data_IF_868379399594
#
_entry.id   IF_868379399594
#
_cell.length_a   1.000
_cell.length_b   1.000
_cell.length_c   1.000
_cell.angle_alpha   90.00
_cell.angle_beta   90.00
_cell.angle_gamma   90.00
#
_symmetry.space_group_name_H-M   'P 1'
#
loop_
_entity.id
_entity.type
_entity.pdbx_description
1 polymer ?
#
# COMPACT_ATOMS: atom_id res chain seq x y z
N UNK A 1 -18.49 -27.86 -4.07
CA UNK A 1 -18.25 -27.43 -2.38
C UNK A 1 -16.67 -26.60 -3.21
N UNK A 2 -17.48 -25.56 -3.52
CA UNK A 2 -16.30 -23.77 -3.98
C UNK A 2 -14.87 -24.12 -3.13
N UNK A 3 -14.34 -24.06 -3.54
CA UNK A 3 -12.53 -24.06 -3.08
C UNK A 3 -12.57 -22.35 -1.89
N UNK A 4 -12.69 -22.77 -1.08
CA UNK A 4 -12.21 -21.64 -0.30
C UNK A 4 -11.07 -21.22 -0.50
N UNK A 5 -10.95 -19.61 -0.11
CA UNK A 5 -10.17 -19.34 -1.20
C UNK A 5 -8.64 -19.19 0.20
N UNK A 6 -7.32 -18.82 -0.10
CA UNK A 6 -6.48 -18.85 0.88
C UNK A 6 -6.78 -17.72 1.33
N UNK A 7 -6.38 -17.86 2.67
CA UNK A 7 -6.84 -16.92 3.57
C UNK A 7 -6.11 -15.89 3.43
N UNK A 8 -5.79 -14.43 3.43
CA UNK A 8 -4.89 -13.04 3.00
C UNK A 8 -5.05 -12.31 4.71
N UNK A 9 -3.41 -12.31 5.00
CA UNK A 9 -3.59 -11.47 5.79
C UNK A 9 -4.24 -10.19 5.99
N UNK A 10 -5.07 -9.29 6.10
CA UNK A 10 -5.83 -8.10 5.99
C UNK A 10 -5.06 -7.58 7.48
N UNK A 11 -4.47 -6.13 7.56
CA UNK A 11 -4.17 -5.07 8.51
C UNK A 11 -5.43 -4.24 8.22
N UNK A 12 -6.27 -4.24 9.56
CA UNK A 12 -7.14 -3.13 9.87
C UNK A 12 -6.64 -1.58 10.05
N UNK A 13 -4.86 -1.67 10.53
CA UNK A 13 -4.18 -0.58 10.46
C UNK A 13 -3.04 -1.10 9.53
N UNK A 14 -3.36 -0.26 8.02
CA UNK A 14 -1.91 -0.83 7.41
C UNK A 14 -0.93 -0.04 7.18
N UNK A 15 -0.08 -0.77 7.01
CA UNK A 15 1.63 -1.04 7.43
C UNK A 15 2.04 0.29 6.68
N UNK A 16 1.60 0.99 5.61
CA UNK A 16 1.88 2.24 4.92
C UNK A 16 2.08 3.66 5.98
N UNK A 17 0.82 2.82 6.97
CA UNK A 17 1.20 4.35 8.27
C UNK A 17 2.71 4.42 8.66
N UNK A 18 3.51 3.74 8.73
CA UNK A 18 4.57 3.83 9.57
C UNK A 18 5.48 4.58 8.59
N UNK A 19 5.25 4.04 7.66
CA UNK A 19 6.68 5.35 6.09
C UNK A 19 5.53 7.03 6.09
N UNK A 20 4.29 6.37 6.53
CA UNK A 20 3.81 8.28 6.40
C UNK A 20 3.95 8.77 7.99
N UNK A 21 3.94 8.08 8.61
CA UNK A 21 4.75 9.04 9.89
C UNK A 21 5.78 9.48 9.97
N UNK A 22 6.69 8.22 9.70
CA UNK A 22 8.38 8.53 9.36
C UNK A 22 8.62 10.04 8.79
N UNK A 23 8.11 9.94 7.51
CA UNK A 23 7.89 11.24 6.56
C UNK A 23 7.31 12.37 7.54
N UNK A 24 6.33 12.21 7.72
CA UNK A 24 5.96 13.56 8.49
C UNK A 24 6.91 14.27 9.62
N UNK A 25 7.01 13.18 10.25
CA UNK A 25 7.79 13.46 11.31
C UNK A 25 9.35 13.45 11.63
N UNK A 26 9.82 13.06 10.32
CA UNK A 26 11.19 13.24 9.64
C UNK A 26 11.69 14.07 9.23
N UNK A 27 10.71 15.19 8.57
CA UNK A 27 11.55 16.17 7.92
C UNK A 27 11.45 17.33 9.04
N UNK A 28 12.95 17.82 9.32
CA UNK A 28 13.07 18.99 9.87
C UNK A 28 12.70 20.31 9.38
N UNK A 29 12.19 20.15 8.26
CA UNK A 29 11.60 21.65 7.39
C UNK A 29 10.59 21.85 7.21
N UNK A 30 10.15 23.09 7.52
CA UNK A 30 8.83 23.44 7.25
C UNK A 30 8.48 24.00 5.57
N UNK A 31 9.21 23.39 4.81
CA UNK A 31 8.44 23.34 3.24
C UNK A 31 7.75 22.98 2.75
N UNK A 32 7.16 22.99 1.42
CA UNK A 32 5.65 22.57 1.19
C UNK A 32 6.33 21.00 0.64
N UNK A 33 7.43 20.37 0.96
CA UNK A 33 7.20 19.35 0.99
C UNK A 33 7.26 18.29 2.54
N UNK A 34 7.59 18.94 3.53
CA UNK A 34 7.17 18.52 4.82
C UNK A 34 5.93 18.80 5.29
N UNK A 35 5.30 20.19 4.61
CA UNK A 35 3.53 20.14 5.05
C UNK A 35 2.94 19.00 4.29
N UNK A 36 3.35 18.91 2.94
CA UNK A 36 2.64 17.94 2.21
C UNK A 36 2.44 16.60 3.12
N UNK A 37 3.63 16.33 3.13
CA UNK A 37 4.02 14.62 4.21
C UNK A 37 3.12 14.98 5.40
N UNK A 38 3.18 15.75 5.71
CA UNK A 38 2.51 16.16 7.74
C UNK A 38 1.00 15.86 7.12
N UNK A 39 0.15 16.89 6.17
CA UNK A 39 -1.12 16.33 5.78
C UNK A 39 -1.75 15.17 4.92
N UNK A 40 -0.63 14.55 4.12
CA UNK A 40 -1.00 13.18 4.08
C UNK A 40 -0.45 12.22 5.30
N UNK A 41 -0.11 12.41 6.26
CA UNK A 41 -0.09 11.70 7.59
C UNK A 41 -1.30 12.03 7.83
N UNK A 42 -2.08 12.90 8.39
CA UNK A 42 -2.89 13.42 9.15
C UNK A 42 -4.36 12.92 8.21
N UNK A 43 -4.26 13.12 7.52
CA UNK A 43 -5.57 12.52 6.64
C UNK A 43 -5.69 10.92 6.77
N UNK A 44 -4.18 10.04 6.64
CA UNK A 44 -4.62 8.82 6.55
C UNK A 44 -4.72 8.38 8.10
N UNK A 45 -4.01 9.05 8.97
CA UNK A 45 -4.55 8.78 10.40
C UNK A 45 -6.06 8.82 11.00
N UNK A 46 -5.97 10.07 10.13
CA UNK A 46 -8.08 10.19 10.81
C UNK A 46 -9.02 9.00 10.14
N UNK A 47 -8.34 8.64 8.96
CA UNK A 47 -9.06 7.48 7.98
C UNK A 47 -9.30 6.03 8.87
N UNK A 48 -7.93 5.95 9.47
CA UNK A 48 -7.77 4.86 10.35
C UNK A 48 -8.36 4.43 11.25
N UNK A 49 -8.32 5.97 12.09
CA UNK A 49 -9.17 5.96 12.93
C UNK A 49 -7.68 6.21 14.45
N UNK A 50 -6.62 6.24 13.91
CA UNK A 50 -5.22 6.51 14.36
C UNK A 50 -5.30 7.64 15.23
N UNK A 51 -4.84 7.74 16.17
CA UNK A 51 -4.36 8.92 17.16
C UNK A 51 -3.28 9.89 16.01
N UNK A 52 -3.09 11.49 15.39
CA UNK A 52 -2.19 11.72 15.02
C UNK A 52 -0.83 11.71 15.30
N UNK A 53 -1.21 11.76 17.07
CA UNK A 53 0.28 12.44 17.79
C UNK A 53 0.84 11.04 18.81
N UNK A 54 0.16 9.69 17.77
CA UNK A 54 0.47 8.23 18.06
C UNK A 54 2.28 8.33 17.97
N UNK A 55 2.82 7.52 19.12
CA UNK A 55 4.29 7.58 18.99
C UNK A 55 4.47 6.33 17.56
N UNK A 56 6.02 6.54 17.28
CA UNK A 56 6.06 5.16 16.39
C UNK A 56 6.59 3.86 16.82
N UNK A 57 6.51 3.63 18.02
CA UNK A 57 6.59 2.36 18.65
C UNK A 57 5.06 1.84 18.44
N UNK A 58 4.36 2.51 19.26
CA UNK A 58 2.85 1.89 19.59
C UNK A 58 2.01 2.11 18.22
N UNK A 59 2.27 3.00 17.25
CA UNK A 59 1.79 2.62 15.52
C UNK A 59 2.28 1.37 15.20
N UNK A 60 3.59 0.83 15.38
CA UNK A 60 4.22 -0.74 15.34
C UNK A 60 2.98 -1.69 15.75
N UNK A 61 2.99 -1.32 17.21
CA UNK A 61 1.84 -2.08 17.78
C UNK A 61 0.83 -2.36 17.46
N UNK A 62 -0.02 -1.08 16.89
CA UNK A 62 -0.89 -1.30 16.23
C UNK A 62 -1.46 -1.89 15.26
N UNK A 63 -0.41 -1.30 14.45
CA UNK A 63 -0.54 -2.48 13.03
C UNK A 63 -0.25 -4.07 13.00
N UNK A 64 0.75 -4.13 14.14
CA UNK A 64 1.20 -5.80 14.21
C UNK A 64 -0.38 -6.29 15.06
N UNK A 65 -0.82 -5.66 15.43
CA UNK A 65 -2.02 -6.58 16.18
C UNK A 65 -3.49 -6.21 15.72
N UNK A 66 -3.51 -5.31 14.47
CA UNK A 66 -4.00 -5.28 13.64
C UNK A 66 -4.58 -6.15 12.51
N UNK A 67 -3.74 -7.45 12.76
CA UNK A 67 -3.72 -8.27 11.62
C UNK A 67 -5.34 -9.46 11.43
N UNK A 68 -5.74 -9.23 10.52
CA UNK A 68 -6.94 -10.49 10.72
C UNK A 68 -6.67 -11.39 9.31
N UNK A 69 -6.81 -12.45 9.69
CA UNK A 69 -7.31 -13.30 8.33
C UNK A 69 -8.84 -13.17 7.75
N UNK A 70 -8.62 -12.77 6.44
CA UNK A 70 -9.83 -12.48 5.71
C UNK A 70 -9.88 -13.53 4.30
N UNK A 71 -11.12 -14.02 4.03
CA UNK A 71 -11.36 -14.26 2.82
C UNK A 71 -10.79 -13.44 1.38
N UNK A 72 -10.03 -14.47 0.43
CA UNK A 72 -9.81 -13.55 -0.33
C UNK A 72 -10.89 -12.53 -1.37
N UNK A 73 -11.82 -12.78 -1.01
CA UNK A 73 -13.09 -12.39 -1.71
C UNK A 73 -13.41 -11.32 -0.81
N UNK A 74 -13.58 -11.53 0.16
CA UNK A 74 -14.14 -10.68 1.43
C UNK A 74 -12.82 -9.27 1.84
N UNK A 75 -11.54 -9.89 1.69
CA UNK A 75 -10.48 -8.60 1.39
C UNK A 75 -10.62 -8.08 0.37
N UNK A 76 -11.15 -8.28 -0.72
CA UNK A 76 -11.24 -7.66 -2.32
C UNK A 76 -12.54 -6.93 -1.89
N UNK A 77 -13.48 -7.13 -1.66
CA UNK A 77 -14.52 -6.41 -1.16
C UNK A 77 -14.22 -5.08 -0.08
N UNK A 78 -13.87 -5.26 1.00
CA UNK A 78 -12.79 -4.06 1.81
C UNK A 78 -11.97 -2.81 0.72
N UNK A 79 -11.66 -3.46 0.27
CA UNK A 79 -10.14 -2.78 -0.61
C UNK A 79 -10.67 -1.93 -1.86
N UNK A 80 -12.03 -2.44 -2.69
CA UNK A 80 -12.57 -2.02 -3.56
C UNK A 80 -12.87 -0.47 -3.90
N UNK A 81 -12.86 0.14 -3.16
CA UNK A 81 -12.77 1.50 -2.76
C UNK A 81 -11.67 2.25 -2.95
N UNK A 82 -10.58 1.41 -2.45
CA UNK A 82 -9.00 2.30 -1.72
C UNK A 82 -7.98 1.51 -3.02
N UNK A 83 -8.63 0.77 -4.08
CA UNK A 83 -7.45 0.16 -5.19
C UNK A 83 -7.02 1.48 -6.20
N UNK A 84 -7.59 2.21 -6.43
CA UNK A 84 -7.63 3.46 -7.27
C UNK A 84 -6.45 4.57 -6.35
N UNK A 85 -6.49 4.18 -5.22
CA UNK A 85 -6.11 5.31 -4.45
C UNK A 85 -4.30 4.84 -3.52
N UNK A 86 -4.62 3.56 -3.54
CA UNK A 86 -3.28 2.59 -2.97
C UNK A 86 -2.43 2.78 -4.52
N UNK A 87 -3.38 2.09 -5.58
CA UNK A 87 -2.67 2.04 -6.96
C UNK A 87 -2.02 3.34 -7.30
N UNK A 88 -2.97 4.53 -7.12
CA UNK A 88 -2.10 5.61 -7.27
C UNK A 88 -0.87 6.47 -6.09
N UNK A 89 -0.69 5.77 -5.60
CA UNK A 89 0.55 5.76 -4.33
C UNK A 89 1.31 4.98 -4.63
N UNK A 90 1.61 3.73 -5.06
CA UNK A 90 2.22 2.65 -4.94
C UNK A 90 2.81 2.85 -6.52
N UNK A 91 1.76 2.71 -7.46
CA UNK A 91 1.53 3.08 -8.85
C UNK A 91 2.73 3.96 -9.51
N UNK A 92 2.38 5.32 -8.63
CA UNK A 92 2.64 6.35 -9.78
C UNK A 92 4.42 6.19 -9.44
N UNK A 93 5.11 6.04 -8.35
CA UNK A 93 6.16 5.67 -8.09
C UNK A 93 6.87 4.80 -8.96
N UNK A 94 6.17 3.59 -8.99
CA UNK A 94 6.60 2.80 -9.90
C UNK A 94 6.51 2.90 -11.24
N UNK A 95 5.57 3.64 -11.61
CA UNK A 95 5.38 3.90 -12.79
C UNK A 95 6.70 5.29 -13.23
N UNK A 96 6.96 6.02 -12.28
CA UNK A 96 8.17 6.72 -12.13
C UNK A 96 9.43 6.64 -12.80
N UNK A 97 9.50 5.15 -11.80
CA UNK A 97 10.84 4.34 -11.87
C UNK A 97 11.34 3.86 -13.29
N UNK A 98 9.75 2.73 -13.88
CA UNK A 98 9.89 2.04 -14.69
C UNK A 98 9.52 2.28 -16.14
N UNK A 99 8.56 3.66 -16.47
CA UNK A 99 7.75 3.62 -17.59
C UNK A 99 6.82 2.89 -17.53
N UNK A 100 5.85 3.59 -18.63
CA UNK A 100 4.28 2.80 -18.91
C UNK A 100 4.76 1.27 -19.21
N UNK A 101 5.47 0.96 -19.84
CA UNK A 101 5.29 -0.35 -20.61
C UNK A 101 5.55 -1.51 -19.32
N UNK A 102 7.08 -1.21 -18.79
CA UNK A 102 7.32 -1.92 -17.54
C UNK A 102 6.20 -1.81 -16.21
N UNK A 103 5.28 -0.95 -16.26
CA UNK A 103 4.32 -0.61 -15.26
C UNK A 103 3.32 -1.56 -15.68
N UNK A 104 3.03 -1.17 -16.70
CA UNK A 104 1.72 -2.35 -17.61
C UNK A 104 1.78 -3.93 -17.90
N UNK A 105 3.16 -4.15 -17.55
CA UNK A 105 3.31 -5.71 -17.53
C UNK A 105 3.36 -6.00 -15.61
N UNK A 106 3.81 -5.74 -15.30
CA UNK A 106 3.59 -5.76 -13.88
C UNK A 106 2.20 -5.29 -12.88
N UNK A 107 1.17 -4.46 -13.55
CA UNK A 107 0.10 -4.51 -13.44
C UNK A 107 -0.73 -5.84 -13.99
N UNK A 108 -0.36 -6.65 -15.12
CA UNK A 108 -0.82 -7.74 -15.46
C UNK A 108 -0.37 -8.81 -15.09
N UNK A 109 1.00 -8.85 -14.16
CA UNK A 109 1.58 -9.74 -13.11
C UNK A 109 0.60 -9.92 -11.88
N UNK A 110 0.38 -8.40 -11.76
CA UNK A 110 -0.37 -8.68 -9.96
C UNK A 110 -2.46 -9.08 -10.37
N UNK A 111 -2.22 -9.32 -11.57
CA UNK A 111 -3.99 -9.64 -11.68
C UNK A 111 -3.85 -11.09 -12.21
N UNK A 112 -2.65 -11.58 -12.05
CA UNK A 112 -2.84 -13.24 -12.60
C UNK A 112 -2.52 -13.25 -14.11
N UNK A 113 -2.70 -12.37 -15.02
CA UNK A 113 -2.90 -11.80 -16.19
C UNK A 113 -1.70 -12.50 -16.94
N UNK A 114 -0.28 -12.47 -16.46
CA UNK A 114 0.87 -12.29 -16.67
C UNK A 114 1.61 -13.60 -15.82
N UNK A 115 2.23 -14.88 -16.64
CA UNK A 115 3.15 -15.45 -15.48
C UNK A 115 4.28 -15.07 -15.14
N UNK A 116 4.93 -15.33 -14.00
CA UNK A 116 6.19 -14.97 -13.58
C UNK A 116 7.08 -15.70 -14.81
N UNK A 117 6.85 -16.60 -15.41
CA UNK A 117 7.98 -16.60 -16.40
C UNK A 117 8.05 -15.45 -17.42
N UNK A 118 6.69 -15.72 -18.06
CA UNK A 118 6.66 -14.53 -19.04
C UNK A 118 6.86 -12.82 -18.89
N UNK A 119 7.00 -13.10 -17.35
CA UNK A 119 7.79 -11.33 -17.00
C UNK A 119 8.67 -11.15 -16.62
N UNK A 120 9.43 -12.10 -16.17
CA UNK A 120 11.18 -12.51 -16.53
C UNK A 120 11.63 -12.26 -17.72
N UNK A 121 10.99 -13.16 -19.03
CA UNK A 121 11.43 -13.22 -20.09
C UNK A 121 11.37 -11.64 -20.57
N UNK A 122 10.24 -10.58 -20.83
CA UNK A 122 9.98 -9.49 -20.84
C UNK A 122 11.12 -8.54 -20.48
N UNK A 123 11.82 -8.75 -19.37
CA UNK A 123 12.60 -8.30 -18.39
C UNK A 123 14.05 -8.12 -19.44
N UNK A 124 13.92 -9.34 -19.49
CA UNK A 124 16.07 -9.84 -19.90
C UNK A 124 15.56 -9.33 -21.75
N UNK A 125 14.76 -8.73 -22.46
CA UNK A 125 14.48 -8.06 -23.39
C UNK A 125 14.53 -6.61 -23.57
N UNK A 126 14.32 -6.05 -22.32
CA UNK A 126 14.44 -4.28 -21.87
C UNK A 126 16.05 -4.06 -22.05
#
# INVERSE_FOLDING_TARGET
MAARGNPENHHAAPRCLISLHEKANGSSSLDGEGIQAWVEWEMEAMRWRVPVEISREDLEALVASSGVALEQEEHRLVHEGDWRRWGARGGRETLRRYGTEWFALLALRRWGRLSAEDLDAARVLR
#
